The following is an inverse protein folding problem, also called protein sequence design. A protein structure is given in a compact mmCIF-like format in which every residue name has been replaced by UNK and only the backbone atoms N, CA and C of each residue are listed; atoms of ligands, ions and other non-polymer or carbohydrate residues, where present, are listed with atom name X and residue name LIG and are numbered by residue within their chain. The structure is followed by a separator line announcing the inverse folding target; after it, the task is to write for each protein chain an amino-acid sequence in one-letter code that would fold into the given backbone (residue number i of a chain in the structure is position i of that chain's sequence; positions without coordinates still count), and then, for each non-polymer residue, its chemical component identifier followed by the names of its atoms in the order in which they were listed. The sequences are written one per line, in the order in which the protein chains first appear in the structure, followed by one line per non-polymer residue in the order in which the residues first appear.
data_IF_394396406063
#
_entry.id   IF_394396406063
#
_cell.length_a   1.000
_cell.length_b   1.000
_cell.length_c   1.000
_cell.angle_alpha   90.00
_cell.angle_beta   90.00
_cell.angle_gamma   90.00
#
_symmetry.space_group_name_H-M   'P 1'
#
loop_
_entity.id
_entity.type
_entity.pdbx_description
1 polymer ?
#
# COMPACT_ATOMS: atom_id res chain seq x y z
N UNK A 1 56.12 37.03 24.81
CA UNK A 1 54.93 35.99 25.57
C UNK A 1 53.54 37.31 26.00
N UNK A 2 53.94 38.75 25.70
CA UNK A 2 53.14 39.82 25.46
C UNK A 2 52.00 39.85 24.25
N UNK A 3 52.77 39.14 23.52
CA UNK A 3 51.35 39.07 21.89
C UNK A 3 50.74 38.18 22.13
N UNK A 4 50.91 37.07 22.62
CA UNK A 4 49.79 36.18 22.76
C UNK A 4 48.74 36.18 24.12
N UNK A 5 48.99 36.99 24.95
CA UNK A 5 48.50 37.41 25.94
C UNK A 5 47.23 38.28 25.58
N UNK A 6 47.61 39.58 24.54
CA UNK A 6 46.66 40.91 24.30
C UNK A 6 45.92 40.21 23.34
N UNK A 7 46.47 38.91 22.31
CA UNK A 7 45.51 38.11 21.16
C UNK A 7 44.50 37.79 21.82
N UNK A 8 44.90 36.90 23.27
CA UNK A 8 43.89 36.21 24.04
C UNK A 8 42.91 37.01 24.81
N UNK A 9 43.16 38.06 25.48
CA UNK A 9 42.29 38.78 25.57
C UNK A 9 41.30 39.88 24.67
N UNK A 10 42.17 40.25 23.47
CA UNK A 10 41.00 40.43 22.20
C UNK A 10 39.92 39.73 21.87
N UNK A 11 40.36 38.05 21.61
CA UNK A 11 39.65 37.60 21.52
C UNK A 11 38.22 36.84 22.44
N UNK A 12 38.65 37.35 23.89
CA UNK A 12 37.40 36.77 24.58
C UNK A 12 36.69 38.19 24.98
N UNK A 13 36.89 39.31 24.54
CA UNK A 13 35.87 40.53 24.68
C UNK A 13 34.84 40.57 23.30
N UNK A 14 35.55 39.99 21.96
CA UNK A 14 34.86 40.09 21.04
C UNK A 14 34.60 38.61 20.54
N UNK A 15 34.78 37.63 21.08
CA UNK A 15 34.00 35.90 20.79
C UNK A 15 33.03 36.04 20.23
N UNK A 16 32.28 36.51 20.92
CA UNK A 16 30.44 36.55 20.66
C UNK A 16 30.87 36.80 18.75
N UNK A 17 31.26 37.99 18.48
CA UNK A 17 31.24 38.72 16.85
C UNK A 17 31.96 37.51 16.17
N UNK A 18 33.01 37.17 16.62
CA UNK A 18 34.10 36.08 15.67
C UNK A 18 33.19 34.74 15.32
N UNK A 19 32.55 34.10 16.49
CA UNK A 19 31.47 32.81 16.08
C UNK A 19 30.19 33.41 15.35
N UNK A 20 29.52 34.56 15.36
CA UNK A 20 28.24 35.22 14.33
C UNK A 20 29.38 34.89 12.99
N UNK A 21 30.24 35.66 12.88
CA UNK A 21 30.92 35.92 11.39
C UNK A 21 31.80 34.75 11.11
N UNK A 22 32.09 33.80 11.34
CA UNK A 22 31.82 32.35 11.39
C UNK A 22 31.26 31.56 10.64
N UNK A 23 29.89 31.80 10.41
CA UNK A 23 28.74 31.29 10.18
C UNK A 23 28.48 31.37 9.11
N UNK A 24 28.15 30.20 8.10
CA UNK A 24 27.74 29.99 7.17
C UNK A 24 26.21 31.22 6.96
N UNK A 25 25.78 30.65 8.02
CA UNK A 25 23.76 31.77 7.85
C UNK A 25 24.31 32.77 7.99
N UNK A 26 23.14 33.41 7.22
CA UNK A 26 23.36 34.90 7.54
C UNK A 26 22.53 35.16 8.71
N UNK A 27 23.03 36.27 9.04
CA UNK A 27 22.70 36.82 11.03
C UNK A 27 22.33 38.35 11.07
N UNK A 28 21.49 38.91 11.48
CA UNK A 28 21.09 39.95 11.93
C UNK A 28 20.75 40.29 13.26
N UNK A 29 21.07 41.37 13.57
CA UNK A 29 20.03 41.29 15.19
C UNK A 29 19.69 43.16 14.97
N UNK A 30 18.19 43.16 15.35
CA UNK A 30 17.38 44.25 15.35
C UNK A 30 17.47 44.88 16.67
N UNK A 31 17.61 45.58 17.23
CA UNK A 31 17.35 46.13 18.87
C UNK A 31 15.69 46.76 18.95
N UNK A 32 15.88 47.19 20.18
CA UNK A 32 14.08 47.33 20.60
C UNK A 32 13.77 48.29 19.60
N UNK A 33 14.81 49.43 18.93
CA UNK A 33 13.74 50.81 17.98
C UNK A 33 13.84 50.11 17.16
N UNK A 34 13.96 49.11 16.36
CA UNK A 34 14.15 48.47 15.21
C UNK A 34 15.42 48.78 14.15
N UNK A 35 16.58 49.37 14.32
CA UNK A 35 17.60 50.31 14.06
C UNK A 35 18.47 48.28 14.04
N UNK A 36 19.16 48.02 12.36
CA UNK A 36 20.17 46.88 12.96
C UNK A 36 21.24 47.41 13.32
N UNK A 37 21.48 46.75 14.64
CA UNK A 37 22.39 46.32 15.57
C UNK A 37 23.71 45.37 14.75
N UNK A 38 23.71 44.64 14.00
CA UNK A 38 24.62 43.84 13.59
C UNK A 38 24.28 43.17 12.28
N UNK A 39 25.37 42.73 11.71
CA UNK A 39 24.83 41.98 10.60
C UNK A 39 26.26 41.35 10.08
N UNK A 40 26.11 39.56 10.17
CA UNK A 40 27.55 39.06 9.80
C UNK A 40 28.37 39.12 8.43
N UNK A 41 29.55 38.91 8.37
CA UNK A 41 30.33 38.92 7.07
C UNK A 41 29.19 37.98 6.02
N UNK A 42 28.57 36.95 6.14
CA UNK A 42 27.81 36.23 5.79
C UNK A 42 26.74 37.04 4.88
N UNK A 43 26.34 37.98 5.69
CA UNK A 43 25.12 38.50 5.00
C UNK A 43 25.34 39.96 4.73
N UNK A 44 26.43 40.32 4.71
CA UNK A 44 27.20 41.56 4.02
C UNK A 44 27.47 41.23 2.63
N UNK A 45 28.25 39.80 2.13
CA UNK A 45 28.86 39.48 0.92
C UNK A 45 27.48 39.15 -0.10
N UNK A 46 25.91 38.66 0.72
CA UNK A 46 24.97 38.37 0.09
C UNK A 46 24.63 40.14 -0.51
N UNK A 47 24.48 40.70 0.16
CA UNK A 47 23.80 41.84 -0.01
C UNK A 47 24.46 42.61 -0.74
N UNK A 48 25.76 42.72 -1.26
CA UNK A 48 26.70 43.34 -2.11
C UNK A 48 25.69 42.91 -3.48
N UNK A 49 25.57 41.24 -3.35
CA UNK A 49 25.74 40.43 -4.87
C UNK A 49 23.63 40.60 -4.90
N UNK A 50 22.82 41.00 -4.20
CA UNK A 50 21.29 40.77 -4.16
C UNK A 50 20.68 42.03 -4.04
N UNK A 51 20.29 42.70 -4.81
CA UNK A 51 19.14 43.86 -4.74
C UNK A 51 17.91 43.04 -4.39
N UNK A 52 17.53 42.27 -4.51
CA UNK A 52 16.02 41.49 -3.98
C UNK A 52 16.27 41.45 -2.98
N UNK A 53 17.22 41.04 -2.24
CA UNK A 53 17.38 40.61 -1.16
C UNK A 53 17.52 41.44 0.10
N UNK A 54 17.96 43.11 -0.30
CA UNK A 54 18.09 44.29 0.20
C UNK A 54 16.79 44.82 0.28
N UNK A 55 15.91 44.74 -0.85
CA UNK A 55 14.28 45.49 -0.51
C UNK A 55 13.76 44.40 0.73
N UNK A 56 13.84 42.71 0.12
CA UNK A 56 13.43 41.64 1.01
C UNK A 56 13.59 42.57 2.73
N UNK A 57 14.76 42.60 2.86
CA UNK A 57 15.48 42.92 4.52
C UNK A 57 14.60 44.32 4.88
N UNK A 58 14.84 44.90 3.81
CA UNK A 58 13.78 46.35 4.10
C UNK A 58 12.71 46.42 4.56
N UNK A 59 11.78 45.67 4.10
CA UNK A 59 10.25 45.39 3.93
C UNK A 59 9.73 44.63 5.07
N UNK A 60 10.87 43.51 5.60
CA UNK A 60 10.68 43.28 6.65
C UNK A 60 10.46 43.66 8.19
N UNK A 61 11.84 44.59 8.21
CA UNK A 61 11.91 45.61 9.62
C UNK A 61 10.66 46.45 9.92
N UNK A 62 10.17 46.52 8.24
CA UNK A 62 8.76 47.49 8.93
C UNK A 62 7.42 46.66 9.29
N UNK A 63 7.86 45.16 8.90
CA UNK A 63 6.87 43.88 9.37
C UNK A 63 6.73 43.73 10.83
N UNK A 64 8.41 43.68 11.27
CA UNK A 64 8.51 43.24 12.62
C UNK A 64 8.40 44.12 13.74
N UNK A 65 7.94 45.63 13.12
CA UNK A 65 7.53 46.81 14.01
C UNK A 65 6.37 47.65 14.03
N UNK A 66 5.57 46.89 13.15
CA UNK A 66 4.08 47.44 12.68
C UNK A 66 3.18 46.43 13.71
N UNK A 67 3.14 45.21 13.70
CA UNK A 67 2.06 45.02 14.55
C UNK A 67 2.11 43.21 15.26
N UNK A 68 2.56 42.73 15.02
CA UNK A 68 2.98 41.33 15.87
C UNK A 68 4.13 41.43 16.59
N UNK A 69 3.95 42.46 17.16
CA UNK A 69 4.92 43.39 18.02
C UNK A 69 5.51 42.12 19.40
N UNK A 70 3.86 41.78 20.08
CA UNK A 70 3.83 40.86 21.30
C UNK A 70 4.36 39.43 21.46
N UNK A 71 4.46 38.81 20.25
CA UNK A 71 4.16 37.37 20.13
C UNK A 71 6.16 37.15 19.45
N UNK A 72 6.62 38.35 18.78
CA UNK A 72 7.72 37.58 18.39
C UNK A 72 9.11 38.63 19.80
N UNK A 73 8.56 39.08 20.95
CA UNK A 73 9.48 39.71 21.97
C UNK A 73 9.08 38.94 22.78
N UNK A 74 8.08 37.44 22.77
CA UNK A 74 8.29 36.53 23.87
C UNK A 74 8.29 35.30 23.23
N UNK A 75 8.20 34.87 22.11
CA UNK A 75 8.68 33.65 21.58
C UNK A 75 9.60 33.35 20.19
N UNK A 76 10.19 32.46 20.13
CA UNK A 76 10.89 32.20 18.58
C UNK A 76 9.88 31.94 17.91
N UNK A 77 9.97 31.90 16.45
CA UNK A 77 9.34 32.30 15.19
C UNK A 77 10.58 31.47 14.16
N UNK A 78 9.86 30.17 13.47
CA UNK A 78 10.42 29.89 12.41
C UNK A 78 10.44 30.02 11.39
N UNK A 79 10.22 30.19 10.35
CA UNK A 79 9.28 30.32 8.88
C UNK A 79 9.80 30.18 7.78
N UNK A 80 9.89 29.40 6.42
CA UNK A 80 10.44 29.16 5.44
C UNK A 80 9.91 30.05 3.87
N UNK A 81 11.30 30.79 3.63
CA UNK A 81 10.77 31.99 2.39
C UNK A 81 11.42 31.44 1.45
N UNK A 82 11.32 31.84 0.27
CA UNK A 82 11.63 32.10 -1.20
C UNK A 82 12.17 33.09 -1.27
N UNK A 83 13.52 33.08 -1.42
CA UNK A 83 14.18 34.58 -1.58
C UNK A 83 15.33 34.11 -2.73
N UNK A 84 15.31 35.71 -3.42
CA UNK A 84 16.16 35.33 -4.61
C UNK A 84 16.24 33.91 -5.42
N UNK A 85 15.09 33.19 -5.22
CA UNK A 85 15.27 31.83 -6.15
C UNK A 85 16.21 30.58 -5.23
N UNK A 86 16.55 31.07 -3.74
CA UNK A 86 16.42 29.95 -2.80
C UNK A 86 15.44 29.51 -1.71
N UNK A 87 15.16 28.81 -1.38
CA UNK A 87 14.69 28.78 0.03
C UNK A 87 15.72 28.52 1.34
N UNK A 88 15.13 29.82 2.22
CA UNK A 88 15.89 30.16 3.37
C UNK A 88 14.80 29.96 4.53
N UNK A 89 15.53 28.79 5.99
CA UNK A 89 14.65 28.78 7.00
C UNK A 89 14.93 30.33 7.69
N UNK A 90 14.45 30.72 8.48
CA UNK A 90 14.67 32.09 8.82
C UNK A 90 13.85 31.70 10.14
N UNK A 91 15.06 31.79 11.04
CA UNK A 91 14.67 32.07 12.68
C UNK A 91 14.79 33.25 13.07
N UNK A 92 13.36 33.93 13.95
CA UNK A 92 13.91 35.26 14.74
C UNK A 92 13.61 34.68 16.19
N UNK A 93 14.31 35.28 17.09
CA UNK A 93 14.25 35.00 18.26
C UNK A 93 14.63 36.55 19.16
N UNK A 94 13.27 36.42 20.12
CA UNK A 94 13.56 37.88 20.81
C UNK A 94 15.01 37.51 22.08
N UNK A 95 15.71 38.64 21.69
CA UNK A 95 16.71 38.44 22.81
C UNK A 95 16.29 39.79 24.01
N UNK A 96 16.98 39.54 25.11
CA UNK A 96 16.52 40.35 26.40
C UNK A 96 18.23 40.73 27.38
N UNK A 97 17.91 41.51 27.81
CA UNK A 97 19.22 42.16 28.74
C UNK A 97 18.58 42.49 30.29
N UNK A 98 18.74 42.14 31.21
CA UNK A 98 18.61 41.72 32.66
C UNK A 98 16.92 41.94 32.68
N UNK A 99 16.19 40.53 31.88
CA UNK A 99 14.94 40.59 31.77
C UNK A 99 13.58 41.79 30.60
N UNK A 100 14.46 42.76 30.41
CA UNK A 100 13.89 43.79 29.18
C UNK A 100 14.32 43.03 27.49
N UNK A 101 13.40 43.57 26.80
CA UNK A 101 13.47 43.12 25.78
C UNK A 101 14.54 44.20 24.81
N UNK A 102 15.79 43.28 24.71
CA UNK A 102 16.64 44.07 23.63
C UNK A 102 16.65 44.31 22.24
N UNK A 103 15.84 43.48 21.77
CA UNK A 103 16.10 43.27 20.59
C UNK A 103 15.62 42.05 19.80
N UNK A 104 15.95 41.93 18.58
CA UNK A 104 15.69 40.21 18.40
C UNK A 104 16.92 39.88 16.77
N UNK A 105 17.28 38.22 17.16
CA UNK A 105 18.41 38.39 16.21
C UNK A 105 17.37 37.58 15.20
N UNK A 106 17.57 37.64 14.02
CA UNK A 106 17.46 36.46 13.29
C UNK A 106 18.73 35.86 12.23
N UNK A 107 18.20 34.21 11.98
CA UNK A 107 18.98 33.70 11.55
C UNK A 107 18.87 32.91 10.03
N UNK A 108 19.23 33.33 8.70
CA UNK A 108 18.48 32.53 7.58
C UNK A 108 19.52 31.97 7.61
N UNK A 109 18.87 30.50 7.52
CA UNK A 109 20.09 29.58 6.93
C UNK A 109 19.28 28.86 5.31
N UNK A 110 20.66 28.99 4.96
CA UNK A 110 20.19 28.13 3.55
C UNK A 110 19.60 26.87 3.52
N UNK A 111 18.31 26.29 2.70
CA UNK A 111 17.74 25.05 2.81
C UNK A 111 17.53 24.65 1.40
N UNK A 112 17.97 25.28 0.30
CA UNK A 112 17.53 25.42 -1.08
C UNK A 112 17.65 23.46 -1.37
N UNK A 113 18.79 22.97 -0.96
CA UNK A 113 19.17 21.61 -1.49
C UNK A 113 18.16 20.60 -0.39
N UNK A 114 17.88 20.64 0.82
CA UNK A 114 16.80 20.11 1.17
C UNK A 114 15.41 20.30 0.83
N UNK A 115 14.92 21.16 0.73
CA UNK A 115 13.49 21.11 -0.17
C UNK A 115 13.59 21.45 -1.71
N UNK A 116 14.28 21.19 -2.29
CA UNK A 116 14.23 20.48 -3.86
C UNK A 116 14.59 19.25 -3.50
N UNK A 117 15.03 18.54 -2.15
CA UNK A 117 15.16 17.36 -2.42
C UNK A 117 14.01 16.40 -1.70
N UNK A 118 13.08 17.58 -1.10
CA UNK A 118 11.53 16.91 -0.33
C UNK A 118 10.90 17.20 -1.25
N UNK A 119 11.20 18.15 -2.37
CA UNK A 119 10.08 18.19 -3.52
C UNK A 119 10.06 17.05 -4.04
N UNK A 120 11.40 16.87 -4.73
CA UNK A 120 11.25 15.60 -5.63
C UNK A 120 11.09 14.23 -5.34
N UNK A 121 11.28 14.06 -3.89
CA UNK A 121 10.50 12.88 -3.49
C UNK A 121 8.73 13.09 -2.78
N UNK A 122 8.55 14.00 -2.79
CA UNK A 122 7.05 14.36 -2.84
C UNK A 122 6.23 14.15 -4.47
N UNK A 123 6.60 14.52 -5.12
CA UNK A 123 6.76 14.38 -6.63
C UNK A 123 6.99 12.33 -7.00
N UNK A 124 7.71 11.95 -6.86
CA UNK A 124 8.29 10.89 -7.47
C UNK A 124 7.05 9.70 -6.54
N UNK A 125 6.96 10.39 -4.94
CA UNK A 125 5.66 9.50 -3.98
C UNK A 125 4.54 9.83 -4.92
N UNK A 126 4.53 10.78 -5.33
CA UNK A 126 3.11 10.96 -5.95
C UNK A 126 2.46 10.06 -7.12
N UNK A 127 3.66 9.85 -7.85
CA UNK A 127 3.73 9.33 -8.90
C UNK A 127 3.74 7.75 -8.81
N UNK A 128 4.49 7.40 -8.10
CA UNK A 128 4.32 6.06 -7.44
C UNK A 128 2.78 5.56 -6.82
N UNK A 129 1.97 6.63 -6.31
CA UNK A 129 0.72 6.15 -6.23
C UNK A 129 0.04 6.40 -7.54
N UNK A 130 -0.14 7.00 -7.93
CA UNK A 130 -0.70 7.36 -9.23
C UNK A 130 -1.07 5.76 -10.25
N UNK A 131 0.45 5.47 -10.06
CA UNK A 131 0.69 4.17 -11.12
C UNK A 131 0.07 2.96 -9.84
N UNK A 132 0.48 2.89 -8.99
CA UNK A 132 -0.02 1.80 -7.85
C UNK A 132 -1.81 1.99 -8.11
N UNK A 133 -2.12 2.74 -8.07
CA UNK A 133 -4.47 3.39 -8.27
C UNK A 133 -4.48 3.06 -9.67
N UNK A 134 -3.75 3.03 -10.82
CA UNK A 134 -4.01 2.53 -11.79
C UNK A 134 -3.88 1.04 -12.13
N UNK A 135 -2.54 0.45 -11.41
CA UNK A 135 -2.55 -1.38 -11.28
C UNK A 135 -4.01 -1.84 -10.63
N UNK A 136 -4.48 -1.22 -9.69
CA UNK A 136 -5.56 -1.37 -8.84
C UNK A 136 -7.23 -1.22 -9.29
N UNK A 137 -7.16 -0.56 -10.33
CA UNK A 137 -8.39 0.08 -11.10
C UNK A 137 -8.17 -1.64 -12.25
N UNK A 138 -7.03 -1.68 -12.71
CA UNK A 138 -7.11 -2.98 -13.85
C UNK A 138 -7.25 -4.45 -12.98
N UNK A 139 -7.07 -4.94 -11.71
CA UNK A 139 -7.16 -5.39 -10.87
C UNK A 139 -8.34 -5.94 -10.80
N UNK A 140 -9.12 -4.66 -10.49
CA UNK A 140 -10.20 -4.79 -10.10
C UNK A 140 -10.94 -4.98 -11.03
N UNK A 141 -10.53 -4.68 -12.46
CA UNK A 141 -11.99 -4.78 -13.50
C UNK A 141 -11.84 -6.25 -14.14
N UNK A 142 -10.92 -6.62 -14.14
CA UNK A 142 -10.54 -8.38 -14.82
C UNK A 142 -10.92 -9.40 -13.60
N UNK A 143 -11.17 -9.32 -11.92
CA UNK A 143 -12.35 -9.70 -11.34
C UNK A 143 -14.13 -10.43 -12.13
N UNK A 144 -14.34 -11.19 -12.09
CA UNK A 144 -15.32 -11.71 -12.32
C UNK A 144 -16.88 -10.77 -11.53
N UNK A 145 -17.59 -10.37 -12.36
CA UNK A 145 -18.49 -9.08 -11.24
C UNK A 145 -19.32 -9.91 -11.07
N UNK A 146 -20.66 -10.27 -10.20
CA UNK A 146 -21.68 -10.56 -9.94
C UNK A 146 -22.57 -10.88 -10.92
N UNK A 147 -22.12 -12.38 -11.17
CA UNK A 147 -22.79 -12.68 -12.84
C UNK A 147 -23.32 -14.05 -12.69
N UNK A 148 -24.37 -14.49 -13.82
CA UNK A 148 -24.60 -15.72 -13.55
C UNK A 148 -24.16 -16.31 -15.03
N UNK A 149 -23.49 -17.41 -14.86
CA UNK A 149 -22.82 -18.10 -15.92
C UNK A 149 -23.62 -19.66 -16.17
N UNK A 150 -24.53 -20.00 -16.79
CA UNK A 150 -25.31 -21.20 -16.86
C UNK A 150 -26.24 -21.27 -15.62
N UNK A 151 -25.83 -22.53 -14.88
CA UNK A 151 -26.43 -22.39 -13.26
C UNK A 151 -25.63 -22.07 -11.97
N UNK A 152 -24.43 -21.12 -12.53
CA UNK A 152 -23.49 -20.93 -11.52
C UNK A 152 -23.88 -19.26 -11.70
N UNK A 153 -24.01 -19.02 -10.46
CA UNK A 153 -23.96 -17.58 -9.57
C UNK A 153 -22.94 -17.12 -8.92
N UNK A 154 -22.49 -16.22 -9.42
CA UNK A 154 -21.17 -16.09 -8.50
C UNK A 154 -21.40 -14.38 -7.57
N UNK A 155 -21.16 -14.59 -6.77
CA UNK A 155 -20.54 -13.34 -5.64
C UNK A 155 -19.38 -13.24 -5.00
N UNK A 156 -19.15 -11.79 -5.37
CA UNK A 156 -17.58 -11.60 -4.44
C UNK A 156 -17.12 -10.50 -3.41
N UNK A 157 -16.11 -10.78 -3.01
CA UNK A 157 -15.95 -9.45 -1.83
C UNK A 157 -14.09 -9.95 -1.77
N UNK A 158 -13.87 -8.67 -2.49
CA UNK A 158 -12.14 -8.54 -2.28
C UNK A 158 -11.67 -7.11 -2.18
N UNK A 159 -11.32 -7.27 -0.97
CA UNK A 159 -10.57 -6.36 -0.40
C UNK A 159 -9.15 -6.62 0.29
N UNK A 160 -8.30 -6.01 -0.94
CA UNK A 160 -6.68 -6.11 -0.69
C UNK A 160 -6.37 -4.57 0.69
N UNK A 161 -5.51 -5.78 1.41
CA UNK A 161 -4.53 -5.32 2.44
C UNK A 161 -3.40 -3.92 1.94
N UNK A 162 -3.55 -4.09 1.01
CA UNK A 162 -2.63 -3.17 0.13
C UNK A 162 -3.28 -2.16 -0.83
N UNK A 163 -2.51 -1.88 -1.49
CA UNK A 163 -2.83 -0.79 -3.05
C UNK A 163 -3.48 -2.39 -3.89
N UNK A 164 -2.52 -2.74 -3.91
CA UNK A 164 -2.71 -4.16 -4.83
C UNK A 164 -2.74 -5.42 -4.42
N UNK A 165 -3.09 -6.36 -4.63
CA UNK A 165 -3.06 -7.83 -4.06
C UNK A 165 -2.64 -9.44 -4.90
N UNK A 166 -2.10 -9.52 -4.45
CA UNK A 166 -1.53 -11.20 -4.93
C UNK A 166 -2.59 -12.02 -5.08
N UNK A 167 -4.12 -11.77 -4.55
CA UNK A 167 -5.23 -13.10 -4.86
C UNK A 167 -5.48 -12.52 -6.22
N UNK A 168 -6.09 -13.65 -7.03
CA UNK A 168 -7.43 -13.63 -8.19
C UNK A 168 -8.11 -14.58 -7.72
N UNK A 169 -9.39 -14.27 -8.28
CA UNK A 169 -9.97 -15.46 -8.48
C UNK A 169 -10.76 -15.09 -9.93
N UNK A 170 -11.43 -16.14 -10.21
CA UNK A 170 -12.06 -15.68 -11.86
C UNK A 170 -13.25 -17.09 -12.29
N UNK A 171 -14.47 -16.86 -12.94
CA UNK A 171 -15.09 -18.03 -13.70
C UNK A 171 -14.97 -17.78 -14.93
N UNK A 172 -14.35 -18.58 -15.89
CA UNK A 172 -14.34 -18.82 -17.15
C UNK A 172 -15.35 -19.84 -17.77
N UNK A 173 -16.30 -18.95 -18.65
CA UNK A 173 -17.43 -19.86 -19.09
C UNK A 173 -16.00 -20.93 -20.63
N UNK A 174 -16.41 -22.30 -20.57
CA UNK A 174 -15.57 -23.06 -21.24
C UNK A 174 -16.77 -22.78 -22.69
N UNK A 175 -17.62 -23.64 -23.31
CA UNK A 175 -18.61 -23.73 -23.54
C UNK A 175 -20.14 -24.03 -22.94
N UNK A 176 -21.17 -24.10 -24.01
CA UNK A 176 -22.70 -23.82 -23.16
C UNK A 176 -22.85 -24.61 -21.82
N UNK A 177 -22.04 -25.63 -21.69
CA UNK A 177 -22.50 -26.83 -20.65
C UNK A 177 -21.05 -26.95 -19.62
N UNK A 178 -20.25 -26.07 -19.92
CA UNK A 178 -19.07 -26.14 -18.99
C UNK A 178 -18.77 -25.01 -18.53
N UNK A 179 -18.02 -24.69 -17.20
CA UNK A 179 -17.64 -23.51 -16.74
C UNK A 179 -16.53 -23.96 -15.73
N UNK A 180 -15.51 -23.21 -15.65
CA UNK A 180 -13.62 -23.20 -14.77
C UNK A 180 -14.48 -22.04 -13.95
N UNK A 181 -13.56 -22.14 -12.29
CA UNK A 181 -14.08 -21.29 -11.71
C UNK A 181 -12.29 -21.77 -10.86
N UNK A 182 -11.52 -20.45 -10.59
CA UNK A 182 -10.51 -20.76 -9.85
C UNK A 182 -10.17 -19.59 -9.21
N UNK A 183 -9.62 -19.68 -7.91
CA UNK A 183 -9.07 -18.86 -6.93
C UNK A 183 -7.41 -19.18 -7.10
N UNK A 184 -6.58 -18.07 -6.84
CA UNK A 184 -5.45 -18.56 -6.69
C UNK A 184 -4.80 -17.25 -5.43
N UNK A 185 -3.59 -17.60 -5.16
CA UNK A 185 -2.46 -16.43 -4.54
C UNK A 185 -1.41 -16.59 -5.01
N UNK A 186 -0.68 -15.38 -5.28
CA UNK A 186 0.45 -15.27 -5.39
C UNK A 186 1.31 -14.94 -4.30
N UNK A 187 2.70 -15.83 -4.22
CA UNK A 187 3.61 -15.73 -3.13
C UNK A 187 3.75 -13.90 -3.18
N UNK A 188 3.64 -12.83 -1.89
CA UNK A 188 4.40 -12.06 -1.84
C UNK A 188 3.32 -10.76 -1.74
N UNK A 189 3.50 -9.34 -2.06
CA UNK A 189 2.25 -8.41 -2.44
C UNK A 189 2.52 -7.70 -3.26
N UNK A 190 1.71 -6.23 -3.33
CA UNK A 190 2.37 -5.19 -3.62
C UNK A 190 2.56 -5.60 -5.34
N UNK A 191 3.02 -4.53 -5.89
CA UNK A 191 3.09 -4.62 -7.90
C UNK A 191 3.75 -6.21 -8.15
N UNK A 192 4.61 -6.24 -7.77
CA UNK A 192 5.00 -7.20 -8.39
C UNK A 192 3.71 -8.96 -8.28
N UNK A 193 3.49 -9.44 -7.00
CA UNK A 193 2.74 -9.92 -6.91
C UNK A 193 1.01 -9.60 -7.61
N UNK A 194 0.81 -8.50 -8.30
CA UNK A 194 -0.09 -8.24 -9.00
C UNK A 194 0.01 -8.41 -11.08
N UNK A 195 1.20 -8.15 -11.03
CA UNK A 195 1.64 -8.55 -12.51
C UNK A 195 1.44 -10.07 -12.50
N UNK A 196 1.88 -10.78 -11.67
CA UNK A 196 1.36 -12.15 -11.90
C UNK A 196 0.37 -12.98 -11.77
N UNK A 197 -0.96 -12.06 -10.93
CA UNK A 197 -1.79 -12.31 -11.50
C UNK A 197 -2.82 -11.99 -12.47
N UNK A 198 -2.31 -10.88 -13.44
CA UNK A 198 -2.49 -10.56 -14.53
C UNK A 198 -1.91 -12.12 -15.13
N UNK A 199 -0.75 -12.57 -15.29
CA UNK A 199 -0.30 -13.45 -15.97
C UNK A 199 -1.29 -15.00 -15.94
N UNK A 200 -1.47 -15.29 -14.46
CA UNK A 200 -2.21 -16.33 -14.48
C UNK A 200 -3.72 -16.00 -14.97
N UNK A 201 -4.24 -14.55 -14.67
CA UNK A 201 -5.66 -14.46 -15.51
C UNK A 201 -5.45 -14.78 -17.14
N UNK A 202 -4.90 -13.96 -18.07
CA UNK A 202 -4.43 -14.37 -19.20
C UNK A 202 -3.75 -15.84 -19.68
N UNK A 203 -3.47 -16.47 -19.12
CA UNK A 203 -2.64 -17.63 -19.19
C UNK A 203 -3.88 -18.40 -19.05
N UNK A 204 -4.70 -18.48 -18.46
CA UNK A 204 -6.12 -19.17 -17.67
C UNK A 204 -7.12 -19.71 -18.64
N UNK A 205 -7.26 -18.05 -19.39
CA UNK A 205 -8.05 -17.59 -20.16
C UNK A 205 -7.65 -18.33 -21.99
N UNK A 206 -6.25 -18.47 -21.81
CA UNK A 206 -5.60 -19.33 -23.01
C UNK A 206 -5.30 -20.52 -23.11
N UNK A 207 -5.50 -21.39 -22.05
CA UNK A 207 -5.37 -22.56 -21.79
C UNK A 207 -6.88 -23.20 -22.17
N UNK A 208 -7.63 -22.45 -22.10
CA UNK A 208 -9.90 -22.88 -22.02
C UNK A 208 -9.65 -22.28 -23.62
N UNK A 209 -9.54 -21.23 -23.93
CA UNK A 209 -9.37 -21.61 -25.33
C UNK A 209 -8.62 -22.55 -26.06
N UNK A 210 -7.54 -22.51 -25.89
CA UNK A 210 -7.05 -23.76 -26.73
C UNK A 210 -7.30 -25.26 -26.38
N UNK A 211 -7.35 -25.39 -25.11
CA UNK A 211 -7.92 -26.97 -24.82
C UNK A 211 -9.00 -27.00 -23.98
N UNK A 212 -10.22 -26.79 -24.33
CA UNK A 212 -11.66 -27.01 -23.64
C UNK A 212 -12.19 -28.35 -22.83
N UNK A 213 -10.85 -29.23 -23.50
CA UNK A 213 -11.23 -30.72 -23.08
C UNK A 213 -10.29 -30.70 -21.57
N UNK A 214 -9.40 -29.79 -21.47
CA UNK A 214 -8.41 -30.64 -20.27
C UNK A 214 -9.21 -30.28 -18.65
N UNK A 215 -8.83 -31.44 -18.49
CA UNK A 215 -9.13 -31.89 -17.00
C UNK A 215 -7.87 -30.69 -16.06
N UNK A 216 -8.68 -30.40 -14.86
CA UNK A 216 -7.77 -29.55 -13.89
C UNK A 216 -6.49 -29.71 -13.42
N UNK A 217 -6.32 -31.05 -14.10
CA UNK A 217 -4.74 -31.38 -13.31
C UNK A 217 -4.16 -31.05 -14.71
N UNK A 218 -4.73 -30.96 -15.87
CA UNK A 218 -4.13 -30.86 -17.43
C UNK A 218 -3.98 -29.82 -17.27
N UNK A 219 -4.95 -28.31 -17.02
CA UNK A 219 -4.57 -26.93 -16.80
C UNK A 219 -3.87 -26.95 -15.87
N UNK A 220 -3.43 -27.04 -14.68
CA UNK A 220 -2.44 -26.91 -13.63
C UNK A 220 -1.26 -27.45 -14.24
N UNK A 221 -0.83 -28.97 -15.21
CA UNK A 221 0.33 -29.19 -15.80
C UNK A 221 0.52 -27.72 -17.39
N UNK A 222 -0.38 -27.67 -18.07
CA UNK A 222 0.29 -26.30 -18.89
C UNK A 222 0.42 -25.10 -18.20
N UNK A 223 -0.14 -24.96 -17.33
CA UNK A 223 0.01 -23.06 -16.47
C UNK A 223 0.84 -23.53 -16.11
N UNK A 224 1.73 -24.44 -15.22
CA UNK A 224 3.33 -24.91 -15.00
C UNK A 224 4.21 -24.21 -15.56
N UNK A 225 4.33 -24.90 -17.42
CA UNK A 225 4.42 -25.24 -18.24
C UNK A 225 5.01 -23.45 -18.58
N UNK A 226 4.30 -23.03 -18.94
CA UNK A 226 3.83 -21.85 -19.04
C UNK A 226 4.44 -21.03 -17.84
N UNK A 227 4.50 -20.79 -16.74
CA UNK A 227 5.20 -20.09 -15.69
C UNK A 227 6.76 -20.57 -15.79
N UNK A 228 7.18 -21.47 -15.63
CA UNK A 228 8.21 -22.20 -15.77
C UNK A 228 9.02 -21.48 -17.27
N UNK A 229 8.59 -21.30 -18.03
CA UNK A 229 8.99 -19.90 -19.50
C UNK A 229 9.38 -18.57 -19.03
N UNK A 230 8.58 -18.54 -18.08
CA UNK A 230 8.81 -16.77 -17.70
C UNK A 230 10.19 -16.68 -16.84
N UNK A 231 11.39 -17.55 -16.80
CA UNK A 231 12.53 -17.73 -16.07
C UNK A 231 12.54 -16.38 -15.01
N UNK A 232 11.62 -16.13 -14.27
CA UNK A 232 11.85 -15.37 -13.05
C UNK A 232 12.55 -16.04 -12.16
N UNK A 233 12.56 -15.07 -10.81
CA UNK A 233 12.96 -15.54 -10.02
C UNK A 233 12.64 -17.10 -9.27
N UNK A 234 13.70 -18.01 -8.84
CA UNK A 234 13.03 -19.31 -8.12
C UNK A 234 12.14 -19.35 -7.14
N UNK A 235 12.11 -18.27 -6.42
CA UNK A 235 11.77 -17.80 -4.94
C UNK A 235 10.39 -17.76 -5.27
N UNK A 236 10.13 -17.18 -6.61
CA UNK A 236 8.51 -16.64 -6.81
C UNK A 236 7.61 -18.12 -7.08
N UNK A 237 6.76 -18.24 -6.23
CA UNK A 237 5.26 -19.15 -6.54
C UNK A 237 4.24 -18.72 -6.44
N UNK A 238 3.12 -19.58 -6.48
CA UNK A 238 1.52 -19.25 -6.68
C UNK A 238 0.68 -20.90 -6.35
N UNK A 239 -0.04 -20.34 -5.33
CA UNK A 239 -1.10 -21.64 -5.13
C UNK A 239 -2.47 -21.00 -5.75
N UNK A 240 -2.97 -22.33 -6.03
CA UNK A 240 -4.56 -22.36 -6.98
C UNK A 240 -5.32 -23.45 -6.57
N UNK A 241 -6.58 -23.51 -6.39
CA UNK A 241 -7.69 -24.39 -6.59
C UNK A 241 -8.39 -24.11 -7.99
N UNK A 242 -8.92 -25.07 -8.85
CA UNK A 242 -9.15 -24.99 -9.83
C UNK A 242 -10.56 -26.00 -9.78
N UNK A 243 -11.28 -25.54 -10.14
CA UNK A 243 -12.95 -26.50 -10.54
C UNK A 243 -13.34 -26.52 -11.87
N UNK A 244 -13.70 -27.14 -12.34
CA UNK A 244 -14.66 -27.33 -13.92
C UNK A 244 -16.23 -27.97 -13.40
N UNK A 245 -17.39 -26.75 -13.67
CA UNK A 245 -18.18 -27.48 -13.34
C UNK A 245 -19.11 -27.96 -15.23
N UNK A 246 -19.54 -29.12 -14.88
CA UNK A 246 -20.55 -29.42 -15.88
C UNK A 246 -21.74 -29.73 -15.92
N UNK A 247 -22.96 -28.97 -16.29
CA UNK A 247 -24.16 -28.76 -16.16
C UNK A 247 -24.96 -30.06 -16.64
N UNK A 248 -24.52 -30.76 -17.31
CA UNK A 248 -25.21 -31.97 -18.39
C UNK A 248 -25.16 -33.11 -17.31
N UNK A 249 -24.41 -33.21 -16.09
CA UNK A 249 -24.44 -34.49 -15.17
C UNK A 249 -24.43 -33.86 -13.94
N UNK A 250 -23.99 -32.57 -13.51
CA UNK A 250 -24.24 -31.91 -12.75
C UNK A 250 -23.20 -32.18 -11.73
N UNK A 251 -22.11 -31.86 -12.28
CA UNK A 251 -20.64 -32.63 -11.90
C UNK A 251 -19.41 -31.51 -11.48
N UNK A 252 -18.84 -31.37 -10.43
CA UNK A 252 -17.40 -30.76 -10.30
C UNK A 252 -16.22 -31.29 -10.42
N UNK A 253 -15.42 -31.25 -11.23
CA UNK A 253 -14.29 -31.91 -10.66
C UNK A 253 -13.35 -30.88 -10.64
N UNK A 254 -12.40 -31.02 -9.40
CA UNK A 254 -11.25 -29.97 -9.10
C UNK A 254 -10.18 -30.54 -8.90
N UNK A 255 -9.35 -29.83 -8.46
CA UNK A 255 -7.72 -30.15 -8.25
C UNK A 255 -7.24 -28.97 -7.60
N UNK A 256 -5.82 -29.39 -6.92
CA UNK A 256 -5.63 -28.56 -6.03
C UNK A 256 -4.03 -28.12 -6.47
N UNK A 257 -3.36 -26.78 -6.63
CA UNK A 257 -1.72 -26.84 -6.62
C UNK A 257 -1.45 -25.97 -5.82
N UNK A 258 -1.26 -26.41 -4.27
CA UNK A 258 -1.20 -26.25 -3.45
C UNK A 258 -1.48 -25.15 -2.18
N UNK A 259 -3.05 -24.86 -2.76
CA UNK A 259 -3.87 -23.45 -2.32
C UNK A 259 -4.08 -23.94 -0.35
N UNK A 260 -3.70 -23.21 0.23
CA UNK A 260 -3.94 -24.03 1.82
C UNK A 260 -5.40 -23.83 2.19
N UNK A 261 -6.54 -22.86 1.70
CA UNK A 261 -7.52 -22.83 1.72
C UNK A 261 -8.59 -23.29 1.05
N UNK A 262 -8.85 -24.67 1.86
CA UNK A 262 -9.67 -25.60 1.22
C UNK A 262 -11.07 -24.91 0.66
N UNK A 263 -11.43 -24.97 -0.32
CA UNK A 263 -13.08 -24.50 -0.45
C UNK A 263 -14.33 -25.41 0.93
N UNK A 264 -15.18 -24.08 0.75
CA UNK A 264 -16.56 -25.26 1.93
C UNK A 264 -17.52 -25.41 0.79
N UNK A 265 -18.27 -26.22 0.72
CA UNK A 265 -19.43 -26.58 0.26
C UNK A 265 -20.71 -26.82 1.70
N UNK A 266 -21.56 -25.89 0.94
CA UNK A 266 -22.74 -25.25 1.96
C UNK A 266 -23.71 -26.59 1.31
N UNK A 267 -24.46 -27.51 1.53
CA UNK A 267 -25.10 -28.32 1.34
C UNK A 267 -26.61 -27.72 2.07
N UNK A 268 -27.52 -27.59 1.11
CA UNK A 268 -29.22 -26.67 1.72
C UNK A 268 -29.80 -27.83 2.25
N UNK A 269 -29.53 -28.94 1.70
CA UNK A 269 -30.27 -30.06 2.13
C UNK A 269 -29.85 -30.68 3.81
N UNK A 270 -28.38 -30.35 3.98
CA UNK A 270 -27.90 -31.15 5.17
C UNK A 270 -27.64 -30.08 6.30
N UNK A 271 -27.91 -28.69 5.87
CA UNK A 271 -27.27 -27.42 6.49
C UNK A 271 -25.88 -27.24 6.72
N UNK A 272 -25.46 -28.41 6.44
CA UNK A 272 -23.84 -28.72 6.64
C UNK A 272 -22.72 -27.81 6.06
N UNK A 273 -22.16 -27.29 6.63
CA UNK A 273 -20.59 -26.91 5.64
C UNK A 273 -18.96 -28.01 5.47
N UNK A 274 -18.96 -28.45 4.15
CA UNK A 274 -17.99 -29.60 4.53
C UNK A 274 -16.92 -28.85 3.55
N UNK A 275 -15.10 -29.59 3.96
CA UNK A 275 -14.02 -29.13 3.20
C UNK A 275 -14.21 -30.35 1.85
N UNK A 276 -13.84 -29.22 0.57
CA UNK A 276 -13.66 -29.73 -0.45
C UNK A 276 -12.08 -29.94 -0.61
N UNK A 277 -11.62 -31.27 0.07
CA UNK A 277 -9.87 -31.24 0.58
C UNK A 277 -9.33 -32.16 -0.56
N UNK A 278 -8.20 -31.59 -1.37
CA UNK A 278 -7.79 -32.66 -2.21
C UNK A 278 -6.35 -31.67 -1.91
N UNK A 279 -5.44 -32.70 -2.08
CA UNK A 279 -3.96 -32.09 -1.85
C UNK A 279 -3.08 -31.85 -3.45
N UNK A 280 -2.57 -30.96 -3.18
CA UNK A 280 -1.21 -30.71 -4.54
C UNK A 280 -0.26 -29.80 -4.00
N UNK A 281 0.68 -29.47 -4.92
CA UNK A 281 1.91 -29.27 -4.68
C UNK A 281 1.64 -27.28 -5.50
N UNK A 282 2.02 -26.64 -4.91
CA UNK A 282 2.14 -25.64 -5.65
C UNK A 282 2.71 -25.09 -6.97
N UNK A 283 2.78 -24.09 -7.84
CA UNK A 283 3.53 -23.91 -9.01
C UNK A 283 4.36 -23.07 -8.64
N UNK A 284 5.82 -23.36 -8.81
CA UNK A 284 7.31 -22.88 -9.08
C UNK A 284 7.34 -23.39 -9.78
N UNK A 285 8.90 -23.26 -10.28
CA UNK A 285 10.12 -23.19 -10.91
C UNK A 285 10.92 -24.15 -9.90
N UNK A 286 10.93 -24.37 -9.21
CA UNK A 286 11.75 -25.17 -8.49
C UNK A 286 10.92 -26.54 -8.01
N UNK A 287 9.55 -26.73 -7.83
CA UNK A 287 8.64 -27.70 -7.53
C UNK A 287 8.27 -28.73 -9.09
N UNK A 288 8.53 -29.49 -9.26
CA UNK A 288 8.11 -30.54 -10.17
C UNK A 288 7.03 -31.18 -9.64
N UNK A 289 6.03 -31.11 -10.63
CA UNK A 289 4.79 -31.94 -10.51
C UNK A 289 4.38 -32.34 -12.43
N UNK A 290 4.30 -34.38 -11.69
CA UNK A 290 4.01 -34.97 -13.44
C UNK A 290 2.09 -34.54 -13.04
N UNK A 291 1.53 -35.18 -12.31
CA UNK A 291 0.05 -35.31 -11.94
C UNK A 291 -0.28 -34.03 -11.23
N UNK A 292 -1.46 -33.67 -11.35
CA UNK A 292 -2.46 -32.97 -9.77
C UNK A 292 -3.54 -34.09 -9.37
N UNK A 293 -3.61 -34.41 -8.56
CA UNK A 293 -4.74 -35.04 -8.05
C UNK A 293 -6.07 -35.01 -8.04
N UNK A 294 -7.14 -35.33 -8.45
CA UNK A 294 -8.37 -34.60 -8.71
C UNK A 294 -9.40 -35.49 -8.14
N UNK A 295 -10.58 -34.80 -7.87
CA UNK A 295 -11.76 -35.31 -6.91
C UNK A 295 -12.78 -34.80 -7.92
N UNK A 296 -14.08 -35.69 -7.96
CA UNK A 296 -15.36 -35.32 -8.39
C UNK A 296 -16.17 -35.33 -7.46
N UNK A 297 -17.24 -34.52 -7.84
CA UNK A 297 -18.30 -34.38 -6.53
C UNK A 297 -19.54 -33.68 -7.76
N UNK A 298 -21.11 -34.22 -7.05
CA UNK A 298 -21.96 -34.38 -7.49
C UNK A 298 -22.54 -32.96 -7.07
N UNK A 299 -23.12 -32.03 -7.63
CA UNK A 299 -23.56 -30.90 -7.24
C UNK A 299 -25.44 -31.14 -6.86
N UNK A 300 -25.91 -30.65 -5.84
CA UNK A 300 -27.47 -30.52 -5.58
C UNK A 300 -28.20 -29.41 -5.90
N UNK A 301 -28.98 -28.96 -6.20
CA UNK A 301 -30.01 -27.58 -6.45
C UNK A 301 -29.58 -26.44 -5.03
N UNK A 302 -29.22 -25.66 -5.29
CA UNK A 302 -28.81 -24.81 -4.18
C UNK A 302 -27.75 -25.54 -3.60
N UNK A 303 -26.99 -25.88 -3.93
CA UNK A 303 -25.57 -25.84 -3.47
C UNK A 303 -24.85 -24.29 -3.32
N UNK A 304 -23.94 -24.46 -2.16
CA UNK A 304 -23.20 -23.06 -2.31
C UNK A 304 -21.74 -23.71 -1.91
N UNK A 305 -21.07 -22.91 -2.78
CA UNK A 305 -19.25 -23.07 -2.76
C UNK A 305 -18.36 -21.64 -2.36
N UNK A 306 -18.31 -22.16 -1.34
CA UNK A 306 -17.48 -20.65 -0.30
C UNK A 306 -16.01 -20.89 -0.86
N UNK A 307 -15.41 -19.67 -1.60
CA UNK A 307 -14.18 -19.54 -1.82
C UNK A 307 -13.35 -18.61 -0.76
N UNK A 308 -11.93 -18.46 -0.91
CA UNK A 308 -11.12 -17.83 0.44
C UNK A 308 -9.63 -18.29 0.15
N UNK A 309 -9.03 -17.21 0.57
CA UNK A 309 -7.59 -16.62 0.66
C UNK A 309 -7.32 -16.74 2.31
N UNK A 310 -6.21 -16.68 2.75
CA UNK A 310 -5.35 -17.09 3.97
C UNK A 310 -5.79 -15.90 4.78
N UNK A 311 -5.38 -14.52 4.36
CA UNK A 311 -6.15 -13.38 4.55
C UNK A 311 -7.57 -13.42 5.30
N UNK A 312 -8.44 -14.19 4.93
CA UNK A 312 -9.85 -14.13 5.39
C UNK A 312 -9.30 -15.23 7.28
N UNK A 313 -8.41 -16.18 7.14
CA UNK A 313 -8.59 -16.78 8.62
C UNK A 313 -7.63 -16.38 9.03
N UNK A 314 -6.60 -15.62 8.60
CA UNK A 314 -5.19 -15.23 9.48
C UNK A 314 -5.86 -13.43 10.19
N UNK A 315 -7.06 -12.85 10.14
CA UNK A 315 -7.54 -11.62 10.95
C UNK A 315 -7.47 -12.36 12.09
N UNK A 316 -7.25 -11.17 12.87
CA UNK A 316 -6.57 -11.73 14.47
C UNK A 316 -7.35 -10.72 15.46
N UNK A 317 -8.23 -11.15 16.34
CA UNK A 317 -8.82 -9.86 17.28
C UNK A 317 -7.81 -9.35 18.45
N UNK A 318 -8.19 -8.74 18.99
CA UNK A 318 -7.39 -7.78 20.10
C UNK A 318 -6.89 -8.74 20.85
N UNK A 319 -6.79 -10.20 21.09
CA UNK A 319 -5.95 -11.00 21.87
C UNK A 319 -4.96 -11.26 21.12
N UNK A 320 -4.73 -11.48 19.74
CA UNK A 320 -3.89 -12.01 18.81
C UNK A 320 -4.69 -13.32 18.43
N UNK A 321 -5.67 -13.59 18.95
CA UNK A 321 -6.13 -14.86 18.52
C UNK A 321 -6.67 -14.75 16.56
N UNK A 322 -6.48 -15.47 15.66
CA UNK A 322 -6.38 -15.67 14.44
C UNK A 322 -8.28 -16.59 14.05
N UNK A 323 -8.91 -15.90 13.70
CA UNK A 323 -10.24 -15.91 12.76
C UNK A 323 -10.34 -18.06 13.07
N UNK A 324 -9.72 -18.22 11.94
CA UNK A 324 -9.67 -19.73 11.62
C UNK A 324 -10.48 -19.98 10.97
N UNK A 325 -9.88 -21.55 10.39
CA UNK A 325 -10.70 -22.62 9.34
C UNK A 325 -12.14 -22.98 10.15
N UNK A 326 -11.80 -23.41 11.66
CA UNK A 326 -13.31 -24.23 12.09
C UNK A 326 -14.58 -23.14 12.29
N UNK A 327 -13.88 -21.91 13.09
CA UNK A 327 -15.51 -20.57 13.38
C UNK A 327 -15.36 -20.40 11.86
N UNK A 328 -14.57 -20.13 10.29
CA UNK A 328 -15.08 -19.72 8.91
C UNK A 328 -16.46 -20.92 8.59
N UNK A 329 -15.66 -22.08 9.05
CA UNK A 329 -16.73 -23.02 8.37
C UNK A 329 -18.31 -23.30 9.91
N UNK A 330 -17.90 -22.98 10.66
CA UNK A 330 -19.58 -22.68 11.84
C UNK A 330 -20.21 -21.49 11.69
N UNK A 331 -19.82 -20.10 11.03
CA UNK A 331 -20.14 -18.96 11.04
C UNK A 331 -20.53 -19.20 9.50
N UNK A 332 -20.12 -20.12 8.35
CA UNK A 332 -20.40 -20.24 6.84
C UNK A 332 -21.93 -21.09 7.23
N UNK A 333 -21.79 -22.35 7.73
CA UNK A 333 -22.76 -23.31 7.93
C UNK A 333 -23.99 -22.55 8.53
N UNK A 334 -24.28 -21.23 9.24
CA UNK A 334 -25.58 -20.78 9.89
C UNK A 334 -26.71 -20.21 8.68
N UNK A 335 -25.88 -19.80 7.53
CA UNK A 335 -26.60 -19.36 6.64
C UNK A 335 -26.15 -19.39 4.85
N UNK A 336 -25.08 -20.10 5.21
CA UNK A 336 -23.88 -19.80 3.22
C UNK A 336 -24.26 -18.26 2.49
N UNK A 337 -24.25 -17.42 3.87
CA UNK A 337 -24.16 -15.89 3.32
C UNK A 337 -22.92 -14.89 3.56
N UNK A 338 -22.20 -14.57 2.47
CA UNK A 338 -20.95 -14.13 2.08
C UNK A 338 -20.83 -13.10 2.76
N UNK A 339 -21.92 -11.77 2.51
CA UNK A 339 -22.17 -10.49 3.08
C UNK A 339 -22.08 -10.73 4.92
N UNK A 340 -22.89 -11.69 5.13
CA UNK A 340 -22.93 -11.86 6.94
C UNK A 340 -21.31 -12.16 7.13
N UNK A 341 -20.91 -13.55 6.75
CA UNK A 341 -19.47 -13.60 6.46
C UNK A 341 -18.57 -12.93 7.00
N UNK A 342 -18.60 -11.59 5.34
CA UNK A 342 -17.35 -11.01 6.01
C UNK A 342 -17.88 -9.78 6.68
N UNK A 343 -19.27 -9.63 7.97
CA UNK A 343 -18.85 -8.86 8.09
C UNK A 343 -19.21 -9.38 9.67
N UNK A 344 -19.14 -10.60 10.31
CA UNK A 344 -18.57 -11.02 11.44
C UNK A 344 -17.18 -11.27 11.37
N UNK A 345 -16.40 -11.57 10.05
CA UNK A 345 -14.87 -11.41 9.89
C UNK A 345 -14.23 -9.89 9.84
N UNK A 346 -15.41 -9.33 9.83
CA UNK A 346 -14.41 -7.47 10.03
C UNK A 346 -14.80 -7.13 11.68
N UNK A 347 -15.68 -7.73 12.10
CA UNK A 347 -16.28 -6.98 13.64
C UNK A 347 -15.53 -8.09 14.34
N UNK A 348 -14.78 -9.39 14.07
CA UNK A 348 -13.86 -9.85 14.80
C UNK A 348 -12.33 -9.35 14.76
N UNK A 349 -12.32 -8.78 13.44
CA UNK A 349 -10.46 -8.30 13.23
C UNK A 349 -10.49 -6.86 13.71
N UNK A 350 -9.28 -6.88 14.83
CA UNK A 350 -9.50 -5.10 15.64
C UNK A 350 -8.37 -4.45 14.57
N UNK A 351 -7.64 -4.80 14.12
CA UNK A 351 -6.64 -3.97 13.07
C UNK A 351 -6.86 -3.98 11.93
N UNK A 352 -5.83 -3.37 11.15
CA UNK A 352 -6.19 -3.22 9.82
C UNK A 352 -5.56 -5.00 9.45
N UNK A 353 -6.64 -5.18 8.68
CA UNK A 353 -5.80 -6.67 7.69
C UNK A 353 -4.45 -6.68 6.98
N UNK A 354 -3.61 -7.75 7.51
CA UNK A 354 -2.13 -7.92 7.26
C UNK A 354 -2.63 -9.11 6.04
N UNK A 355 -2.90 -9.27 5.77
CA UNK A 355 -3.10 -9.74 3.71
C UNK A 355 -4.40 -9.51 3.57
N UNK A 356 -4.71 -9.59 2.18
CA UNK A 356 -5.53 -9.60 1.52
C UNK A 356 -6.61 -9.98 1.90
N UNK A 357 -7.87 -9.81 1.68
CA UNK A 357 -9.15 -10.67 2.01
C UNK A 357 -9.54 -10.88 0.93
N UNK A 358 -10.13 -12.35 0.72
CA UNK A 358 -10.57 -12.66 -0.78
C UNK A 358 -11.85 -13.69 -0.24
N UNK A 359 -13.14 -13.62 -0.62
CA UNK A 359 -14.27 -14.44 -0.61
C UNK A 359 -14.58 -13.77 -1.98
N UNK A 360 -15.12 -15.80 -2.68
CA UNK A 360 -15.85 -16.27 -3.51
C UNK A 360 -17.02 -17.15 -3.37
N UNK A 361 -18.38 -16.94 -4.16
CA UNK A 361 -19.27 -17.53 -3.07
C UNK A 361 -19.79 -18.17 -4.65
N UNK A 362 -20.17 -19.33 -5.05
CA UNK A 362 -20.49 -19.65 -6.10
C UNK A 362 -21.85 -20.54 -5.65
N UNK A 363 -23.26 -20.17 -5.84
CA UNK A 363 -24.51 -20.69 -5.86
C UNK A 363 -24.59 -21.62 -6.88
N UNK A 364 -24.80 -22.97 -6.91
CA UNK A 364 -25.81 -23.67 -8.13
C UNK A 364 -27.01 -23.54 -8.15
N UNK A 365 -27.25 -23.75 -9.47
CA UNK A 365 -29.01 -24.16 -9.63
C UNK A 365 -29.36 -22.93 -9.14
N UNK A 366 -29.09 -21.55 -8.96
CA UNK A 366 -29.78 -20.50 -9.05
C UNK A 366 -30.77 -19.99 -10.25
N UNK A 367 -31.48 -20.65 -10.64
CA UNK A 367 -32.50 -19.47 -11.62
C UNK A 367 -32.23 -17.83 -11.31
N UNK A 368 -32.01 -16.95 -12.47
CA UNK A 368 -32.45 -15.71 -12.58
C UNK A 368 -33.82 -15.23 -12.41
N UNK A 369 -33.98 -15.03 -11.21
CA UNK A 369 -35.17 -14.08 -10.85
C UNK A 369 -35.39 -13.02 -11.74
N UNK A 370 -36.21 -12.73 -12.89
CA UNK A 370 -36.13 -11.34 -13.70
C UNK A 370 -36.28 -10.04 -12.70
#
# INVERSE_FOLDING_TARGET
MTGSLEKTHYLRENFNFFILNAMDDWVRIIDDRGEVAFVNDALIDALDKSETLKTYLDDNIDLLLSNSNEVVKTTTMIEEKLIDGKYYSIKTSPIFYDGDFAGTIEVYRDITSESILKIDLYNANKDMIDDLRFVRRIQASILPKNKTYGKLKISGIYNPSEKVSGDIYDLIKIDENRSAFYIADVMGHGVKASIMTMFLKVSMSAIFDKHPDYSPSQVFLNLRKKFTKLEIDSSQYFTAWLGIFDFRDDSLVFANAGHNCPPLIYRQSEKIADYLLVSGRMISNIIEADKYKEKTLKLEENDKILFFTDGTIEAKNENGKEYGLERLREEFSKKGDIQALYQNIRDFNWQQMADDLTLALIEYGGNDEN
#
